data_IF_226299378040
#
_entry.id   IF_226299378040
#
_cell.length_a   1.000
_cell.length_b   1.000
_cell.length_c   1.000
_cell.angle_alpha   90.00
_cell.angle_beta   90.00
_cell.angle_gamma   90.00
#
_symmetry.space_group_name_H-M   'P 1'
#
loop_
_entity.id
_entity.type
_entity.pdbx_description
1 polymer ?
#
# COMPACT_ATOMS: atom_id res chain seq x y z
N UNK A 1 -1.56 -21.75 7.09
CA UNK A 1 -1.31 -20.48 7.24
C UNK A 1 -1.67 -19.56 5.86
N UNK A 2 -2.11 -18.74 5.86
CA UNK A 2 -2.45 -18.09 4.33
C UNK A 2 -1.06 -17.20 4.16
N UNK A 3 -0.39 -17.38 2.81
CA UNK A 3 0.76 -16.07 2.72
C UNK A 3 0.57 -15.31 3.29
N UNK A 4 1.10 -14.61 3.81
CA UNK A 4 1.56 -13.20 4.37
C UNK A 4 2.25 -12.64 3.01
N UNK A 5 1.95 -11.68 3.00
CA UNK A 5 1.87 -10.71 1.35
C UNK A 5 2.60 -9.30 1.99
N UNK A 6 4.05 -9.52 1.45
CA UNK A 6 4.29 -8.31 1.84
C UNK A 6 4.95 -7.04 1.37
N UNK A 7 3.78 -7.24 -0.09
CA UNK A 7 3.59 -6.05 -0.81
C UNK A 7 1.89 -5.40 -0.54
N UNK A 8 2.15 -4.49 -0.70
CA UNK A 8 0.80 -3.62 -1.29
C UNK A 8 0.21 -3.38 -2.95
N UNK A 9 -0.82 -3.82 -3.21
CA UNK A 9 -1.55 -3.38 -4.48
C UNK A 9 -2.54 -2.41 -4.35
N UNK A 10 -2.77 -1.59 -5.24
CA UNK A 10 -3.91 -0.62 -5.53
C UNK A 10 -5.17 -1.46 -5.00
N UNK A 11 -5.38 -2.23 -5.30
CA UNK A 11 -6.37 -2.98 -4.52
C UNK A 11 -6.84 -2.75 -2.83
N UNK A 12 -5.51 -3.08 -2.17
CA UNK A 12 -5.74 -3.19 -1.28
C UNK A 12 -5.66 -1.60 -0.70
N UNK A 13 -4.81 -0.77 -1.17
CA UNK A 13 -5.00 0.21 -0.64
C UNK A 13 -6.81 1.19 -0.92
N UNK A 14 -7.22 0.76 -1.96
CA UNK A 14 -9.11 1.11 -2.00
C UNK A 14 -9.74 0.46 -0.60
N UNK A 15 -9.62 -0.60 -0.70
CA UNK A 15 -10.19 -1.49 0.61
C UNK A 15 -9.38 -1.01 1.68
N UNK A 16 -8.67 0.42 1.95
CA UNK A 16 -7.93 0.54 3.23
C UNK A 16 -8.66 1.80 3.33
N UNK A 17 -8.61 2.25 2.06
CA UNK A 17 -8.79 4.16 2.43
C UNK A 17 -9.62 4.58 1.92
N UNK A 18 -11.01 3.65 0.93
CA UNK A 18 -12.07 4.19 0.48
C UNK A 18 -11.95 4.42 -1.08
N UNK A 19 -10.55 5.11 -1.47
CA UNK A 19 -10.78 5.50 -2.09
C UNK A 19 -10.88 5.18 -3.49
N UNK A 20 -11.35 5.80 -4.66
CA UNK A 20 -10.97 5.36 -6.12
C UNK A 20 -9.83 4.60 -6.93
N UNK A 21 -9.87 3.83 -7.74
CA UNK A 21 -8.83 3.55 -7.89
C UNK A 21 -7.50 3.86 -8.79
N UNK A 22 -7.85 4.89 -8.94
CA UNK A 22 -7.15 5.91 -9.77
C UNK A 22 -6.13 7.02 -8.25
N UNK A 23 -7.34 7.09 -7.54
CA UNK A 23 -6.46 8.04 -6.56
C UNK A 23 -5.87 6.55 -6.08
N UNK A 24 -6.01 5.45 -5.66
CA UNK A 24 -4.87 4.22 -4.95
C UNK A 24 -3.63 4.62 -5.69
N UNK A 25 -3.71 4.12 -7.17
CA UNK A 25 -2.76 3.98 -8.49
C UNK A 25 -1.38 5.35 -8.04
N UNK A 26 -2.75 6.75 -7.94
CA UNK A 26 -1.53 8.13 -7.45
C UNK A 26 -0.80 8.02 -6.35
N UNK A 27 -1.57 7.45 -5.22
CA UNK A 27 -1.12 7.38 -3.51
C UNK A 27 0.49 6.16 -3.96
N UNK A 28 0.17 5.14 -4.32
CA UNK A 28 1.52 4.26 -4.43
C UNK A 28 2.51 5.40 -5.52
N UNK A 29 2.03 5.85 -6.33
CA UNK A 29 3.26 6.42 -7.00
C UNK A 29 4.42 7.72 -6.29
N UNK A 30 3.17 8.55 -5.44
CA UNK A 30 3.97 9.27 -4.62
C UNK A 30 4.69 8.87 -3.36
N UNK A 31 4.17 7.48 -2.65
CA UNK A 31 4.98 6.75 -2.01
C UNK A 31 6.15 6.09 -2.72
N UNK A 32 6.23 5.75 -3.98
CA UNK A 32 7.60 5.44 -4.83
C UNK A 32 8.52 6.45 -4.69
N UNK A 33 7.54 7.35 -5.27
CA UNK A 33 9.00 9.01 -5.31
C UNK A 33 9.15 9.15 -4.01
N UNK A 34 8.57 9.21 -2.89
CA UNK A 34 9.29 9.29 -1.71
C UNK A 34 10.44 8.67 -0.89
N UNK A 35 10.58 6.90 -1.21
CA UNK A 35 11.20 6.13 -1.21
C UNK A 35 12.14 6.09 -1.98
N UNK A 36 12.23 6.56 -3.35
CA UNK A 36 13.06 6.82 -4.13
C UNK A 36 12.88 5.14 -5.54
N UNK A 37 11.80 4.70 -5.48
CA UNK A 37 11.68 3.43 -6.02
C UNK A 37 11.45 4.14 -7.47
N UNK A 38 11.42 3.14 -8.44
CA UNK A 38 11.09 2.47 -9.72
C UNK A 38 9.60 2.39 -9.84
N UNK A 39 9.14 2.35 -10.78
CA UNK A 39 7.65 2.07 -11.39
C UNK A 39 7.62 0.65 -11.03
N UNK A 40 8.53 -0.41 -11.73
CA UNK A 40 8.27 -1.16 -11.57
C UNK A 40 8.84 -2.14 -10.05
N UNK A 41 9.07 -1.74 -9.34
CA UNK A 41 9.07 -2.26 -8.05
C UNK A 41 7.85 -1.77 -7.21
N UNK A 42 8.12 -2.57 -6.25
CA UNK A 42 6.84 -2.80 -5.25
C UNK A 42 7.36 -1.95 -4.08
N UNK A 43 5.71 -1.29 -3.72
CA UNK A 43 5.80 -1.00 -2.60
C UNK A 43 5.31 -2.18 -1.52
N UNK A 44 6.06 -1.88 -0.52
CA UNK A 44 5.96 -3.16 1.05
C UNK A 44 4.66 -2.18 1.77
N UNK A 45 3.98 -3.25 2.75
CA UNK A 45 3.23 -2.85 3.86
C UNK A 45 3.98 -1.86 4.55
N UNK A 46 4.98 -1.71 4.88
CA UNK A 46 5.77 -0.65 6.03
C UNK A 46 5.71 0.34 5.31
N UNK A 47 6.30 0.09 4.17
CA UNK A 47 6.89 1.46 3.08
C UNK A 47 5.20 2.88 2.93
N UNK A 48 4.36 1.67 3.06
CA UNK A 48 2.65 2.18 3.26
C UNK A 48 2.50 2.86 4.58
N UNK A 49 3.03 2.03 5.38
CA UNK A 49 2.39 2.55 6.53
C UNK A 49 2.89 3.89 7.01
N UNK A 50 4.58 3.51 6.94
CA UNK A 50 5.62 5.14 6.72
C UNK A 50 4.79 5.99 6.63
N UNK A 51 4.67 6.27 5.24
CA UNK A 51 3.46 7.41 4.48
C UNK A 51 2.59 7.89 5.38
N UNK A 52 1.57 6.64 5.19
CA UNK A 52 -0.02 7.11 5.63
C UNK A 52 -0.10 7.38 7.09
N UNK A 53 0.96 6.85 7.72
CA UNK A 53 1.08 6.81 9.46
C UNK A 53 0.07 5.92 9.81
N UNK A 54 -0.41 5.16 8.83
CA UNK A 54 -1.57 3.99 9.74
C UNK A 54 -0.80 2.91 10.18
N UNK A 55 -0.83 2.08 11.00
CA UNK A 55 -0.96 0.81 12.00
C UNK A 55 -0.96 -0.04 11.44
N UNK A 56 0.47 -0.94 10.82
CA UNK A 56 0.19 -2.64 10.21
C UNK A 56 -1.00 -3.30 10.17
N UNK A 57 -1.24 -3.74 11.72
CA UNK A 57 -2.24 -4.15 12.62
C UNK A 57 -3.70 -3.74 12.16
N UNK A 58 -3.72 -2.23 11.94
CA UNK A 58 -5.09 -1.73 11.37
C UNK A 58 -5.58 -2.35 9.84
N UNK A 59 -4.09 -1.93 9.34
CA UNK A 59 -4.38 -2.44 7.85
C UNK A 59 -4.08 -4.22 7.05
N UNK A 60 -4.00 -4.91 8.01
CA UNK A 60 -3.60 -6.05 7.63
C UNK A 60 -4.96 -6.73 8.07
N UNK A 61 -6.33 -6.33 7.89
CA UNK A 61 -7.85 -6.66 8.09
C UNK A 61 -8.64 -6.72 7.11
N UNK A 62 -7.76 -5.53 5.93
CA UNK A 62 -8.11 -5.34 4.88
C UNK A 62 -7.37 -5.68 3.85
N UNK A 63 -5.88 -6.58 3.55
CA UNK A 63 -5.65 -7.27 3.07
C UNK A 63 -5.98 -8.85 3.09
N UNK A 64 -6.23 -8.84 2.02
CA UNK A 64 -6.78 -10.76 1.78
C UNK A 64 -6.16 -11.18 0.42
#
# INVERSE_FOLDING_TARGET
MPPTRMVIYAKDVQRITGCSGRTARRLLQRIREKVGKSKAEFITIEEFCDYTQFKELQILRFIQ
#
